data_IF_603427009337
#
_entry.id   IF_603427009337
#
_cell.length_a   1.000
_cell.length_b   1.000
_cell.length_c   1.000
_cell.angle_alpha   90.00
_cell.angle_beta   90.00
_cell.angle_gamma   90.00
#
_symmetry.space_group_name_H-M   'P 1'
#
loop_
_entity.id
_entity.type
_entity.pdbx_description
1 polymer ?
#
# COMPACT_ATOMS: atom_id res chain seq x y z
N UNK A 1 -17.05 -31.29 19.91
CA UNK A 1 -17.29 -31.30 21.43
C UNK A 1 -17.52 -30.66 22.49
N UNK A 2 -18.72 -31.00 23.20
CA UNK A 2 -19.34 -29.87 24.05
C UNK A 2 -19.11 -30.34 25.31
N UNK A 3 -18.66 -29.23 26.12
CA UNK A 3 -17.92 -28.97 27.53
C UNK A 3 -19.11 -28.52 27.99
N UNK A 4 -19.33 -29.26 29.00
CA UNK A 4 -20.44 -28.13 30.27
C UNK A 4 -19.72 -27.24 31.04
N UNK A 5 -19.85 -25.88 30.93
CA UNK A 5 -19.76 -24.92 31.66
C UNK A 5 -20.48 -24.91 32.68
N UNK A 6 -19.74 -24.93 34.20
CA UNK A 6 -20.52 -24.49 35.67
C UNK A 6 -20.51 -23.45 35.45
N UNK A 7 -21.58 -22.63 35.61
CA UNK A 7 -21.27 -20.98 35.46
C UNK A 7 -21.35 -20.90 36.52
N UNK A 8 -21.95 -21.46 37.60
CA UNK A 8 -22.89 -21.05 38.97
C UNK A 8 -21.06 -20.81 39.68
N UNK A 9 -20.62 -21.59 39.43
CA UNK A 9 -18.87 -21.81 39.83
C UNK A 9 -17.86 -20.23 39.39
N UNK A 10 -18.00 -19.97 38.17
CA UNK A 10 -17.88 -18.75 37.76
C UNK A 10 -18.16 -17.30 38.14
N UNK A 11 -19.34 -17.58 38.67
CA UNK A 11 -20.14 -16.36 38.97
C UNK A 11 -19.58 -16.28 40.22
N UNK A 12 -18.64 -17.09 41.31
CA UNK A 12 -18.46 -16.47 42.19
C UNK A 12 -16.40 -16.56 42.26
N UNK A 13 -16.35 -16.03 41.03
CA UNK A 13 -15.20 -15.51 40.78
C UNK A 13 -13.40 -16.04 41.76
N UNK A 14 -13.81 -17.50 41.63
CA UNK A 14 -12.72 -18.17 42.38
C UNK A 14 -11.83 -18.56 41.65
N UNK A 15 -10.45 -18.43 41.51
CA UNK A 15 -9.21 -18.33 40.52
C UNK A 15 -9.08 -20.01 39.68
N UNK A 16 -9.60 -20.70 40.87
CA UNK A 16 -9.22 -22.18 40.58
C UNK A 16 -10.41 -22.61 39.15
N UNK A 17 -11.37 -22.11 39.15
CA UNK A 17 -12.52 -22.54 38.55
C UNK A 17 -12.32 -21.36 36.98
N UNK A 18 -11.92 -20.15 37.05
CA UNK A 18 -11.65 -19.11 36.42
C UNK A 18 -10.33 -20.49 35.25
N UNK A 19 -9.46 -20.17 35.99
CA UNK A 19 -8.36 -20.99 35.01
C UNK A 19 -8.63 -22.33 34.52
N UNK A 20 -9.33 -23.15 35.21
CA UNK A 20 -9.57 -24.42 34.40
C UNK A 20 -10.70 -23.89 33.59
N UNK A 21 -11.90 -23.45 33.02
CA UNK A 21 -12.41 -22.35 32.37
C UNK A 21 -11.09 -21.76 31.06
N UNK A 22 -10.51 -20.97 31.52
CA UNK A 22 -9.75 -21.06 30.51
C UNK A 22 -8.89 -21.30 29.73
N UNK A 23 -8.12 -22.54 30.73
CA UNK A 23 -7.14 -23.91 29.68
C UNK A 23 -8.28 -24.40 28.96
N UNK A 24 -9.55 -24.14 29.11
CA UNK A 24 -10.39 -25.22 28.53
C UNK A 24 -10.55 -24.51 26.78
N UNK A 25 -11.08 -23.06 27.11
CA UNK A 25 -11.13 -22.23 26.58
C UNK A 25 -10.54 -22.01 25.56
N UNK A 26 -8.67 -21.83 25.59
CA UNK A 26 -7.99 -22.26 25.15
C UNK A 26 -7.57 -23.33 24.14
N UNK A 27 -7.78 -24.67 24.91
CA UNK A 27 -7.79 -25.79 23.76
C UNK A 27 -8.94 -25.69 22.93
N UNK A 28 -10.13 -25.31 23.06
CA UNK A 28 -11.08 -25.25 22.35
C UNK A 28 -10.92 -24.02 21.05
N UNK A 29 -10.50 -23.40 21.37
CA UNK A 29 -10.00 -22.36 20.34
C UNK A 29 -9.09 -22.94 19.39
N UNK A 30 -8.09 -23.27 19.94
CA UNK A 30 -7.07 -23.88 19.50
C UNK A 30 -7.31 -24.95 18.30
N UNK A 31 -8.68 -25.83 18.36
CA UNK A 31 -9.37 -26.70 18.06
C UNK A 31 -9.75 -26.69 16.84
N UNK A 32 -10.66 -25.23 17.43
CA UNK A 32 -11.55 -24.84 16.51
C UNK A 32 -11.13 -24.13 14.81
N UNK A 33 -10.00 -23.64 15.43
CA UNK A 33 -9.18 -23.02 14.47
C UNK A 33 -8.11 -23.78 13.54
N UNK A 34 -8.26 -25.16 14.29
CA UNK A 34 -7.23 -25.96 13.46
C UNK A 34 -5.59 -25.73 13.70
N UNK A 35 -5.31 -25.06 15.27
CA UNK A 35 -4.00 -24.33 15.76
C UNK A 35 -3.71 -22.88 15.04
N UNK A 36 -4.17 -22.80 13.42
CA UNK A 36 -3.11 -21.41 13.12
C UNK A 36 -4.44 -20.20 14.07
N UNK A 37 -3.32 -19.52 14.70
CA UNK A 37 -3.49 -18.53 15.18
C UNK A 37 -3.71 -17.60 14.19
N UNK A 38 -4.90 -17.25 14.20
CA UNK A 38 -5.35 -16.12 12.63
C UNK A 38 -4.18 -14.82 12.59
N UNK A 39 -3.39 -15.43 11.72
CA UNK A 39 -2.04 -14.58 11.63
C UNK A 39 -2.61 -12.53 11.34
N UNK A 40 -3.90 -12.81 11.00
CA UNK A 40 -4.55 -11.83 10.81
C UNK A 40 -4.98 -10.94 11.64
N UNK A 41 -4.81 -11.74 13.24
CA UNK A 41 -6.00 -11.35 14.15
C UNK A 41 -4.47 -10.23 14.92
N UNK A 42 -4.94 -8.53 14.76
CA UNK A 42 -4.46 -7.65 15.41
C UNK A 42 -5.38 -7.34 16.97
N UNK A 43 -4.82 -7.39 17.78
CA UNK A 43 -5.93 -7.31 18.95
C UNK A 43 -5.78 -5.65 19.47
N UNK A 44 -4.65 -5.09 18.97
CA UNK A 44 -4.88 -3.34 19.45
C UNK A 44 -5.98 -3.11 18.35
N UNK A 45 -5.36 -2.81 17.19
CA UNK A 45 -6.61 -2.81 16.28
C UNK A 45 -7.88 -2.36 16.24
N UNK A 46 -8.21 -4.33 16.93
CA UNK A 46 -9.54 -4.41 17.19
C UNK A 46 -10.56 -3.73 18.24
N UNK A 47 -9.23 -3.00 19.19
CA UNK A 47 -9.86 -2.64 20.66
C UNK A 47 -10.08 -0.86 20.16
N UNK A 48 -9.03 -0.68 18.94
CA UNK A 48 -9.26 0.88 19.06
C UNK A 48 -10.39 0.98 17.70
N UNK A 49 -11.00 0.27 16.84
CA UNK A 49 -11.82 -0.03 15.81
C UNK A 49 -13.29 -0.39 16.28
N UNK A 50 -13.03 -1.53 17.43
CA UNK A 50 -14.54 -1.82 17.64
C UNK A 50 -15.74 -0.92 19.04
N UNK A 51 -15.40 0.16 19.26
CA UNK A 51 -15.32 1.36 20.04
C UNK A 51 -16.39 1.92 19.46
N UNK A 52 -17.03 2.23 18.35
CA UNK A 52 -17.97 2.98 17.16
C UNK A 52 -19.57 2.92 17.41
N UNK A 53 -19.85 3.06 19.43
CA UNK A 53 -21.04 2.53 19.38
C UNK A 53 -21.20 2.45 21.38
N UNK A 54 -20.96 4.37 21.40
CA UNK A 54 -20.77 4.18 23.35
C UNK A 54 -20.27 5.32 23.86
N UNK A 55 -21.16 6.65 24.01
CA UNK A 55 -19.99 7.61 24.73
C UNK A 55 -19.43 6.96 26.18
N UNK A 56 -17.94 7.13 26.10
CA UNK A 56 -16.91 7.04 26.99
C UNK A 56 -16.06 7.69 27.44
N UNK A 57 -16.58 9.30 27.51
CA UNK A 57 -15.63 9.57 27.71
C UNK A 57 -14.32 9.81 29.38
N UNK A 58 -13.48 9.01 29.22
CA UNK A 58 -12.62 8.51 30.09
C UNK A 58 -11.37 8.92 30.04
N UNK A 59 -11.50 10.15 30.67
CA UNK A 59 -10.30 10.64 31.32
C UNK A 59 -8.79 10.45 30.96
N UNK A 60 -7.90 11.47 30.42
CA UNK A 60 -6.42 11.25 29.94
C UNK A 60 -6.44 11.78 31.48
N UNK A 61 -5.81 10.16 32.33
CA UNK A 61 -5.02 10.84 33.92
C UNK A 61 -4.85 8.83 33.46
N UNK A 62 -3.39 8.58 33.48
CA UNK A 62 -2.35 8.43 33.94
C UNK A 62 -0.67 8.07 33.87
N UNK A 63 0.13 9.84 34.00
CA UNK A 63 1.16 9.40 34.19
C UNK A 63 1.69 8.64 35.45
N UNK A 64 1.61 7.71 35.12
CA UNK A 64 2.15 6.45 36.58
C UNK A 64 2.55 5.34 35.73
N UNK A 65 3.88 5.12 35.63
CA UNK A 65 4.82 4.25 35.92
C UNK A 65 5.71 3.85 34.81
N UNK A 66 6.56 5.60 34.92
CA UNK A 66 8.40 5.42 34.98
C UNK A 66 8.30 4.95 35.43
N UNK A 67 8.98 3.52 35.78
CA UNK A 67 9.82 2.39 36.61
C UNK A 67 11.12 2.78 36.31
N UNK A 68 11.76 4.04 37.19
CA UNK A 68 12.98 4.52 37.31
C UNK A 68 14.20 3.17 37.32
N UNK A 69 14.70 3.19 35.94
CA UNK A 69 15.96 2.39 36.05
C UNK A 69 17.03 3.02 36.34
N UNK A 70 17.60 3.53 38.04
CA UNK A 70 18.55 4.25 38.15
C UNK A 70 19.94 3.28 37.98
N UNK A 71 21.03 3.78 37.23
CA UNK A 71 21.93 3.35 37.13
C UNK A 71 22.55 3.91 38.44
N UNK A 72 23.48 3.21 39.07
CA UNK A 72 24.44 3.63 40.16
C UNK A 72 25.53 2.91 40.68
N UNK A 73 26.38 3.37 40.07
CA UNK A 73 27.74 2.81 40.44
C UNK A 73 27.57 3.07 42.08
N UNK A 74 28.66 2.01 41.91
CA UNK A 74 29.35 2.07 43.78
C UNK A 74 29.82 2.96 44.42
N UNK A 75 30.17 3.18 45.56
CA UNK A 75 31.13 3.48 46.71
C UNK A 75 30.35 3.59 47.80
N UNK A 76 30.53 3.45 49.07
CA UNK A 76 30.43 3.69 50.35
C UNK A 76 29.89 2.86 51.78
N UNK A 77 30.42 2.08 52.08
CA UNK A 77 30.09 1.66 53.11
C UNK A 77 29.10 2.14 54.39
N UNK A 78 28.43 1.16 55.16
CA UNK A 78 28.14 0.81 56.34
C UNK A 78 26.95 0.27 56.94
N UNK A 79 27.76 -1.01 58.51
CA UNK A 79 27.34 -1.62 59.12
C UNK A 79 25.60 -1.61 59.42
N UNK A 80 25.63 -3.20 59.40
CA UNK A 80 24.91 -3.48 60.33
C UNK A 80 23.80 -4.83 60.15
N UNK A 81 23.84 -5.72 60.86
CA UNK A 81 23.62 -7.64 60.15
C UNK A 81 22.11 -7.42 61.28
N UNK A 82 21.69 -9.07 60.32
CA UNK A 82 21.29 -9.98 60.67
C UNK A 82 21.05 -11.15 59.62
N UNK A 83 21.10 -12.26 60.00
CA UNK A 83 21.25 -13.79 59.03
C UNK A 83 19.76 -13.95 58.64
N UNK A 84 19.72 -14.70 57.16
CA UNK A 84 19.75 -16.34 57.07
C UNK A 84 19.77 -16.11 55.69
N UNK A 85 21.00 -17.71 55.58
CA UNK A 85 21.26 -18.24 54.45
C UNK A 85 20.21 -19.30 53.73
N UNK A 86 19.90 -19.75 52.83
CA UNK A 86 20.21 -21.35 51.89
C UNK A 86 19.72 -20.96 50.31
N UNK A 87 20.37 -21.34 49.56
CA UNK A 87 20.06 -20.77 48.34
C UNK A 87 19.35 -22.32 46.84
N UNK A 88 18.95 -21.43 46.13
CA UNK A 88 18.21 -21.98 44.88
C UNK A 88 18.35 -21.62 43.59
N UNK A 89 18.94 -22.09 42.57
CA UNK A 89 18.80 -22.19 41.54
C UNK A 89 17.44 -22.24 40.68
N UNK A 90 17.11 -20.67 39.54
CA UNK A 90 15.96 -21.78 38.70
C UNK A 90 16.72 -20.79 37.93
N UNK A 91 17.48 -21.85 36.92
CA UNK A 91 17.95 -21.86 35.47
C UNK A 91 16.50 -21.58 34.73
N UNK A 92 16.34 -20.17 34.23
CA UNK A 92 15.01 -20.00 33.35
C UNK A 92 15.71 -20.25 31.81
N UNK A 93 15.49 -21.21 31.40
CA UNK A 93 16.10 -21.87 29.67
C UNK A 93 15.48 -20.96 29.01
N UNK A 94 16.63 -20.50 28.67
CA UNK A 94 16.26 -20.20 27.19
C UNK A 94 15.74 -20.30 25.89
N UNK A 95 14.37 -19.71 26.09
CA UNK A 95 13.45 -20.42 25.28
C UNK A 95 13.88 -20.19 23.83
N UNK A 96 14.32 -21.48 23.39
CA UNK A 96 14.93 -21.34 21.92
C UNK A 96 14.38 -20.47 20.84
N UNK A 97 14.87 -19.88 19.82
CA UNK A 97 14.01 -19.43 19.03
C UNK A 97 13.62 -20.48 17.97
N UNK A 98 12.30 -20.20 17.81
CA UNK A 98 11.58 -20.84 16.75
C UNK A 98 12.47 -21.04 15.07
N UNK A 99 12.22 -22.09 14.72
CA UNK A 99 12.74 -22.31 13.35
C UNK A 99 11.85 -21.34 12.08
N UNK A 100 11.03 -20.47 12.21
CA UNK A 100 10.29 -19.35 10.97
C UNK A 100 11.13 -18.00 11.52
N UNK A 101 11.83 -17.65 12.41
CA UNK A 101 12.63 -16.14 12.16
C UNK A 101 13.35 -16.39 11.06
N UNK A 102 13.97 -16.96 10.11
CA UNK A 102 14.67 -16.67 9.13
C UNK A 102 13.46 -16.54 8.15
N UNK A 103 12.62 -17.35 7.96
CA UNK A 103 11.58 -17.40 6.84
C UNK A 103 10.79 -15.89 7.30
N UNK A 104 10.32 -15.29 8.34
CA UNK A 104 9.90 -14.25 8.70
C UNK A 104 11.26 -12.76 8.22
N UNK A 105 12.10 -13.09 8.53
CA UNK A 105 13.33 -12.45 7.76
C UNK A 105 13.27 -12.06 6.69
N UNK A 106 13.22 -13.37 5.71
CA UNK A 106 13.29 -13.27 4.11
C UNK A 106 12.07 -12.87 3.57
N UNK A 107 10.43 -13.11 4.31
CA UNK A 107 9.50 -12.13 3.89
C UNK A 107 9.68 -10.91 4.51
N UNK A 108 9.75 -10.50 5.17
CA UNK A 108 10.11 -8.98 5.46
C UNK A 108 10.81 -8.18 4.78
N UNK A 109 11.86 -8.60 4.40
CA UNK A 109 13.22 -8.63 3.32
C UNK A 109 12.12 -8.29 1.65
N UNK A 110 11.40 -9.45 1.47
CA UNK A 110 10.94 -9.64 0.52
C UNK A 110 9.55 -8.24 0.40
N UNK A 111 8.69 -8.10 1.24
CA UNK A 111 7.71 -6.94 1.44
C UNK A 111 8.48 -5.58 1.26
N UNK A 112 10.05 -5.55 2.06
CA UNK A 112 10.60 -4.57 2.02
C UNK A 112 10.91 -3.66 0.29
N UNK A 113 11.50 -5.13 -0.50
CA UNK A 113 12.35 -4.42 -1.64
C UNK A 113 10.98 -4.20 -2.57
N UNK A 114 9.97 -5.07 -2.57
CA UNK A 114 8.67 -4.74 -3.21
C UNK A 114 7.94 -3.07 -2.91
N UNK A 115 8.30 -3.12 -1.57
CA UNK A 115 7.80 -1.15 -1.23
C UNK A 115 8.46 -0.87 -2.49
N UNK A 116 10.07 -0.42 -1.96
CA UNK A 116 10.75 0.08 -2.60
C UNK A 116 10.68 -0.07 -4.15
N UNK A 117 10.62 -1.08 -5.06
CA UNK A 117 10.51 -1.06 -6.44
C UNK A 117 8.98 -0.65 -6.86
N UNK A 118 7.36 -0.86 -5.88
CA UNK A 118 6.47 -0.09 -5.92
C UNK A 118 6.44 1.36 -6.22
N UNK A 119 7.20 2.19 -4.98
CA UNK A 119 7.68 3.46 -4.66
C UNK A 119 8.84 3.93 -6.39
N UNK A 120 9.28 3.19 -6.45
CA UNK A 120 10.52 3.30 -7.85
C UNK A 120 9.03 3.24 -9.40
N UNK A 121 8.15 2.44 -9.40
CA UNK A 121 7.04 2.55 -10.39
C UNK A 121 6.39 3.59 -10.13
N UNK A 122 6.09 3.92 -9.44
CA UNK A 122 4.75 4.84 -8.59
C UNK A 122 5.70 6.18 -9.51
N UNK A 123 6.88 6.51 -8.69
CA UNK A 123 7.63 7.77 -9.62
C UNK A 123 7.80 7.71 -10.75
N UNK A 124 8.02 6.64 -11.81
CA UNK A 124 8.24 6.49 -13.36
C UNK A 124 6.75 6.66 -13.81
N UNK A 125 5.82 6.23 -13.50
CA UNK A 125 4.22 6.22 -13.82
C UNK A 125 3.74 7.90 -13.73
N UNK A 126 4.36 8.19 -13.22
CA UNK A 126 3.80 9.71 -12.28
C UNK A 126 4.25 10.90 -12.96
N UNK A 127 6.21 10.60 -13.45
CA UNK A 127 7.19 11.01 -14.65
C UNK A 127 6.33 11.07 -16.25
N UNK A 128 5.95 9.83 -16.50
CA UNK A 128 5.62 9.55 -17.75
C UNK A 128 4.37 10.56 -17.61
N UNK A 129 3.19 10.85 -16.57
CA UNK A 129 2.53 11.02 -16.61
C UNK A 129 1.91 12.41 -16.76
N UNK A 130 3.03 13.39 -16.30
CA UNK A 130 3.31 14.71 -16.12
C UNK A 130 3.82 14.82 -17.45
N UNK A 131 4.31 14.32 -18.03
CA UNK A 131 5.03 14.58 -19.58
C UNK A 131 3.76 14.43 -20.57
N UNK A 132 2.81 13.57 -20.44
CA UNK A 132 1.97 13.50 -21.43
C UNK A 132 0.72 14.57 -21.65
N UNK A 133 0.70 15.11 -19.75
CA UNK A 133 -0.12 15.95 -19.28
C UNK A 133 0.48 17.18 -20.15
N UNK A 134 1.45 17.34 -20.12
CA UNK A 134 2.61 18.75 -20.87
C UNK A 134 2.00 18.98 -22.26
N UNK A 135 2.45 17.67 -22.73
CA UNK A 135 1.82 17.74 -23.87
C UNK A 135 0.96 18.25 -24.63
N UNK A 136 -0.20 17.18 -24.08
CA UNK A 136 -1.53 17.75 -23.66
C UNK A 136 -1.90 18.93 -23.94
N UNK A 137 -1.79 19.96 -22.78
CA UNK A 137 -1.86 21.27 -22.66
C UNK A 137 -1.36 21.95 -23.91
N UNK A 138 -0.19 21.54 -24.18
CA UNK A 138 0.54 22.18 -25.31
C UNK A 138 -0.72 22.29 -26.68
N UNK A 139 -1.10 20.91 -26.92
CA UNK A 139 -1.85 20.61 -27.97
C UNK A 139 -3.01 21.39 -27.72
N UNK A 140 -3.41 21.97 -26.65
CA UNK A 140 -4.74 22.27 -26.63
C UNK A 140 -5.07 24.05 -26.86
N UNK A 141 -3.53 24.54 -26.99
CA UNK A 141 -3.10 25.85 -27.52
C UNK A 141 -3.85 25.83 -28.57
N UNK A 142 -4.94 27.19 -28.82
CA UNK A 142 -5.87 27.84 -30.03
C UNK A 142 -5.34 28.13 -31.23
N UNK A 143 -3.57 28.16 -30.93
CA UNK A 143 -2.78 28.31 -32.26
C UNK A 143 -2.46 27.32 -33.29
N UNK A 144 -2.61 25.91 -32.12
CA UNK A 144 -2.08 24.17 -32.72
C UNK A 144 -3.56 23.49 -32.73
N UNK A 145 -4.54 24.28 -32.18
CA UNK A 145 -5.67 22.86 -32.24
C UNK A 145 -5.83 21.86 -32.68
N UNK A 146 -6.04 22.81 -34.14
CA UNK A 146 -6.63 22.34 -35.31
C UNK A 146 -5.46 22.18 -36.52
N UNK A 147 -4.48 21.91 -35.99
CA UNK A 147 -2.88 21.48 -36.73
C UNK A 147 -3.47 20.24 -37.05
N UNK A 148 -3.06 19.44 -38.02
CA UNK A 148 -2.62 17.98 -38.35
C UNK A 148 -1.81 17.51 -37.23
N UNK A 149 -0.64 17.71 -36.92
CA UNK A 149 0.48 17.35 -35.97
C UNK A 149 -0.55 16.87 -34.60
N UNK A 150 -1.13 18.13 -34.02
CA UNK A 150 -1.44 18.01 -32.84
C UNK A 150 -2.78 17.46 -32.43
N UNK A 151 -3.58 17.39 -33.44
CA UNK A 151 -4.88 16.07 -33.88
C UNK A 151 -4.28 14.56 -34.18
N UNK A 152 -3.16 14.27 -34.10
CA UNK A 152 -2.85 13.29 -34.55
C UNK A 152 -1.88 12.75 -32.94
N UNK A 153 -1.17 13.57 -32.26
CA UNK A 153 -0.88 13.76 -30.90
C UNK A 153 -1.85 13.44 -30.33
N UNK A 154 -2.91 13.79 -30.15
CA UNK A 154 -4.23 13.32 -29.61
C UNK A 154 -5.00 12.53 -29.37
N UNK A 155 -4.65 11.84 -30.71
CA UNK A 155 -5.39 10.51 -30.95
C UNK A 155 -4.39 9.28 -30.24
N UNK A 156 -2.94 9.60 -29.94
CA UNK A 156 -1.77 8.50 -29.51
C UNK A 156 -2.77 8.98 -27.52
N UNK A 157 -2.62 10.29 -27.26
CA UNK A 157 -2.74 10.47 -25.69
C UNK A 157 -4.34 10.19 -25.04
N UNK A 158 -5.30 10.20 -26.56
CA UNK A 158 -6.94 9.55 -25.93
C UNK A 158 -6.86 7.63 -26.12
N UNK A 159 -6.31 7.13 -26.78
CA UNK A 159 -6.25 5.86 -26.84
C UNK A 159 -6.51 4.91 -25.87
N UNK A 160 -7.81 4.27 -25.62
CA UNK A 160 -7.81 3.71 -24.57
C UNK A 160 -7.41 1.99 -24.27
N UNK A 161 -6.68 1.58 -25.69
CA UNK A 161 -6.02 0.52 -25.89
C UNK A 161 -4.88 0.45 -26.05
N UNK A 162 -4.08 0.08 -24.37
CA UNK A 162 -2.48 -0.48 -24.57
C UNK A 162 -2.05 -1.22 -25.29
N UNK A 163 -2.96 -1.75 -26.67
CA UNK A 163 -2.29 -2.82 -27.55
C UNK A 163 -2.92 -2.37 -29.25
N UNK A 164 -3.95 -1.19 -29.12
CA UNK A 164 -3.94 -1.21 -30.61
C UNK A 164 -2.75 -0.08 -30.98
N UNK A 165 -2.38 0.22 -32.28
CA UNK A 165 -1.57 0.61 -32.67
C UNK A 165 -1.90 2.08 -32.92
N UNK A 166 -2.55 2.59 -31.75
CA UNK A 166 -2.58 4.23 -31.76
C UNK A 166 -1.80 5.41 -32.32
N UNK A 167 -0.09 4.46 -32.49
CA UNK A 167 0.83 5.33 -33.30
C UNK A 167 0.77 5.21 -34.41
N UNK A 168 0.20 3.88 -35.00
CA UNK A 168 0.03 3.60 -36.55
C UNK A 168 -1.56 4.25 -37.40
N UNK A 169 -2.50 4.08 -36.58
CA UNK A 169 -3.63 5.15 -37.17
C UNK A 169 -3.19 6.83 -36.92
N UNK A 170 -2.32 6.89 -35.82
CA UNK A 170 -2.03 8.38 -35.95
C UNK A 170 -1.03 9.19 -37.58
N UNK A 171 -0.22 8.09 -37.59
CA UNK A 171 0.60 8.01 -38.73
C UNK A 171 -0.09 7.99 -40.09
N UNK A 172 -1.12 7.49 -40.34
CA UNK A 172 -2.43 7.31 -41.05
C UNK A 172 -3.18 8.73 -41.20
N UNK A 173 -3.30 8.95 -40.44
CA UNK A 173 -4.13 10.49 -40.21
C UNK A 173 -3.12 11.33 -40.75
N UNK A 174 -2.11 11.79 -40.75
CA UNK A 174 -1.03 12.75 -41.18
C UNK A 174 -1.29 12.11 -42.51
N UNK A 175 -0.65 11.22 -42.86
CA UNK A 175 -0.49 10.88 -44.17
C UNK A 175 -1.87 11.34 -45.21
N UNK A 176 -2.63 10.50 -44.80
CA UNK A 176 -3.83 11.43 -45.18
C UNK A 176 -3.98 12.61 -45.38
N UNK A 177 -3.59 13.55 -44.45
CA UNK A 177 -4.09 15.26 -44.30
C UNK A 177 -2.93 15.81 -44.98
N UNK A 178 -1.48 14.99 -45.07
CA UNK A 178 -0.80 15.51 -46.12
C UNK A 178 -0.96 15.56 -47.49
N UNK A 179 -1.03 14.21 -47.91
CA UNK A 179 -1.51 13.80 -49.36
C UNK A 179 -2.49 14.81 -49.61
N UNK A 180 -3.66 14.70 -49.12
CA UNK A 180 -4.98 15.85 -49.47
C UNK A 180 -4.59 17.11 -49.58
N UNK A 181 -3.26 17.65 -48.99
CA UNK A 181 -2.81 19.84 -49.50
C UNK A 181 -2.51 19.22 -50.87
N UNK A 182 -1.25 17.44 -51.20
CA UNK A 182 -0.91 17.74 -52.50
C UNK A 182 -1.65 18.00 -53.91
N UNK A 183 -2.88 17.26 -53.36
CA UNK A 183 -4.07 16.87 -54.30
C UNK A 183 -4.22 18.10 -54.59
N UNK A 184 -5.00 19.41 -53.67
CA UNK A 184 -5.25 20.61 -53.73
C UNK A 184 -4.65 21.48 -54.79
N UNK A 185 -3.27 21.69 -54.27
CA UNK A 185 -2.20 22.01 -54.96
C UNK A 185 -2.07 21.89 -56.30
N UNK A 186 -1.70 20.37 -56.76
CA UNK A 186 -2.49 19.64 -58.31
C UNK A 186 -3.57 20.62 -58.86
N UNK A 187 -4.71 20.35 -58.44
CA UNK A 187 -5.79 20.56 -59.06
C UNK A 187 -6.19 22.22 -59.20
N UNK A 188 -5.59 23.00 -58.63
CA UNK A 188 -5.42 24.96 -58.37
C UNK A 188 -4.56 24.54 -59.82
N UNK A 189 -3.36 24.38 -59.92
CA UNK A 189 -2.07 24.83 -60.73
C UNK A 189 -2.85 24.37 -62.33
N UNK A 190 -3.95 22.64 -62.29
CA UNK A 190 -4.43 22.80 -63.32
C UNK A 190 -5.60 23.34 -64.15
N UNK A 191 -6.23 24.29 -62.97
CA UNK A 191 -7.37 25.22 -63.59
C UNK A 191 -6.64 26.21 -63.78
N UNK A 192 -5.64 26.80 -63.08
CA UNK A 192 -4.92 27.75 -63.49
C UNK A 192 -4.36 28.14 -65.30
N UNK A 193 -3.60 26.77 -65.41
CA UNK A 193 -3.17 26.37 -66.76
C UNK A 193 -4.13 26.01 -67.75
N UNK A 194 -5.02 25.52 -67.25
CA UNK A 194 -6.63 25.82 -68.36
C UNK A 194 -6.97 27.03 -68.48
N UNK A 195 -7.42 28.15 -67.88
CA UNK A 195 -7.92 29.59 -67.87
C UNK A 195 -6.97 30.50 -68.83
N UNK A 196 -5.20 30.24 -68.74
CA UNK A 196 -4.53 30.64 -69.17
C UNK A 196 -4.59 30.30 -70.84
N UNK A 197 -4.80 28.63 -71.12
CA UNK A 197 -4.94 28.69 -72.81
C UNK A 197 -6.17 28.54 -73.45
N UNK A 198 -6.94 29.70 -72.59
CA UNK A 198 -8.47 29.91 -73.16
C UNK A 198 -7.85 31.42 -73.38
N UNK A 199 -7.20 32.42 -72.89
CA UNK A 199 -7.22 33.63 -72.91
C UNK A 199 -6.31 33.49 -74.26
N UNK A 200 -4.90 32.81 -74.62
CA UNK A 200 -4.40 33.39 -75.59
C UNK A 200 -4.96 32.43 -77.34
N UNK A 201 -6.34 32.11 -77.16
CA UNK A 201 -7.06 31.66 -78.60
C UNK A 201 -7.90 32.36 -78.93
N UNK A 202 -8.30 33.48 -78.47
CA UNK A 202 -9.00 34.56 -78.55
C UNK A 202 -8.48 35.89 -78.96
#
# INVERSE_FOLDING_TARGET
MWQHIEVNRLVKGRPLDNLEFLQWLKRYCDSVNGGIMNENYNPVERRCKGGKGGNSKILKSSKYLQTSAIYNTGSGDMLGPNRISVPKQSKSSRGAGGPNSSEIEALSKQVTDLNLSMDLLEKERDFYFAKLRDIEILCQAAEVENDPMSVAIRKILYATDTKESALDEAQDYLNENFNAADDEEEAEAADEEAAAKEETKA
#
